data_IF_553629868461
#
_entry.id   IF_553629868461
#
_cell.length_a   1.000
_cell.length_b   1.000
_cell.length_c   1.000
_cell.angle_alpha   90.00
_cell.angle_beta   90.00
_cell.angle_gamma   90.00
#
_symmetry.space_group_name_H-M   'P 1'
#
loop_
_entity.id
_entity.type
_entity.pdbx_description
1 polymer ?
#
# COMPACT_ATOMS: atom_id res chain seq x y z
N UNK A 1 -10.05 -12.58 28.80
CA UNK A 1 -10.83 -11.37 28.90
C UNK A 1 -11.23 -10.78 27.49
N UNK A 2 -12.28 -11.46 26.90
CA UNK A 2 -12.80 -10.63 25.35
C UNK A 2 -13.68 -10.15 25.51
N UNK A 3 -13.58 -8.72 25.90
CA UNK A 3 -14.34 -7.46 25.76
C UNK A 3 -15.37 -7.29 24.13
N UNK A 4 -16.55 -7.41 24.14
CA UNK A 4 -17.02 -7.44 23.41
C UNK A 4 -16.89 -5.79 22.59
N UNK A 5 -16.15 -6.22 20.91
CA UNK A 5 -16.52 -4.67 20.17
C UNK A 5 -17.59 -3.95 20.02
N UNK A 6 -17.83 -3.25 20.86
CA UNK A 6 -19.20 -2.80 20.83
C UNK A 6 -19.23 -2.11 19.31
N UNK A 7 -19.80 -2.69 18.40
CA UNK A 7 -20.08 -1.89 16.69
C UNK A 7 -20.83 -0.96 16.39
N UNK A 8 -19.80 -0.14 17.02
CA UNK A 8 -20.00 1.65 17.08
C UNK A 8 -20.11 1.88 15.42
N UNK A 9 -20.52 2.03 14.80
CA UNK A 9 -21.06 2.65 13.02
C UNK A 9 -19.78 3.68 12.73
N UNK A 10 -19.23 3.66 11.75
CA UNK A 10 -18.00 4.30 11.78
C UNK A 10 -18.31 5.62 11.45
N UNK A 11 -18.16 6.68 11.95
CA UNK A 11 -17.84 7.67 12.38
C UNK A 11 -17.34 9.01 11.64
N UNK A 12 -17.80 9.89 10.63
CA UNK A 12 -17.65 10.41 9.91
C UNK A 12 -17.10 11.84 10.95
N UNK A 13 -15.30 11.40 10.69
CA UNK A 13 -14.25 12.58 11.75
C UNK A 13 -13.77 13.46 11.30
N UNK A 14 -13.95 13.50 9.59
CA UNK A 14 -13.12 13.97 8.64
C UNK A 14 -14.10 14.94 7.66
N UNK A 15 -13.74 16.27 7.29
CA UNK A 15 -14.77 16.68 5.91
C UNK A 15 -14.06 16.23 4.94
N UNK A 16 -14.57 15.03 4.34
CA UNK A 16 -13.39 15.12 2.99
C UNK A 16 -14.83 15.23 1.50
N UNK A 17 -13.40 15.95 0.84
CA UNK A 17 -14.15 16.75 -0.45
C UNK A 17 -14.37 15.34 -1.59
N UNK A 18 -15.53 14.91 -2.10
CA UNK A 18 -15.51 13.78 -3.05
C UNK A 18 -14.98 14.13 -4.35
N UNK A 19 -14.67 14.94 -4.47
CA UNK A 19 -13.58 16.14 -5.59
C UNK A 19 -12.87 16.04 -5.65
N UNK A 20 -11.52 15.62 -4.41
CA UNK A 20 -9.88 15.70 -4.68
C UNK A 20 -9.74 14.41 -4.73
N UNK A 21 -8.65 14.33 -4.65
CA UNK A 21 -7.77 12.75 -4.97
C UNK A 21 -7.21 12.26 -3.48
N UNK A 22 -7.90 11.20 -3.23
CA UNK A 22 -7.00 10.56 -2.32
C UNK A 22 -5.92 9.15 -2.62
N UNK A 23 -5.15 9.12 -1.81
CA UNK A 23 -3.86 8.22 -2.37
C UNK A 23 -4.51 7.38 -0.87
N UNK A 24 -4.44 5.68 -0.59
CA UNK A 24 -4.02 5.36 0.71
C UNK A 24 -3.48 3.99 0.53
N UNK A 25 -2.91 3.79 1.73
CA UNK A 25 -2.25 2.54 1.81
C UNK A 25 -3.00 1.73 2.89
N UNK A 26 -4.13 2.08 3.12
CA UNK A 26 -5.29 1.38 3.66
C UNK A 26 -6.04 0.21 2.05
N UNK A 27 -6.14 -1.07 3.43
CA UNK A 27 -6.58 -2.00 1.77
C UNK A 27 -8.49 -2.00 2.31
N UNK A 28 -8.94 -1.23 3.23
CA UNK A 28 -10.84 -1.08 3.49
C UNK A 28 -11.40 -0.12 2.46
N UNK A 29 -12.03 0.06 2.04
CA UNK A 29 -12.89 0.57 1.12
C UNK A 29 -13.49 1.38 1.94
N UNK A 30 -13.07 2.49 3.23
CA UNK A 30 -13.41 3.28 3.96
C UNK A 30 -13.91 4.44 3.59
N UNK A 31 -13.22 5.13 2.46
CA UNK A 31 -13.44 6.45 1.66
C UNK A 31 -14.46 6.02 0.79
N UNK A 32 -15.05 4.94 0.00
CA UNK A 32 -15.94 4.63 -0.75
C UNK A 32 -17.12 4.74 0.01
N UNK A 33 -17.19 3.93 0.79
CA UNK A 33 -18.68 3.13 1.84
C UNK A 33 -19.02 4.57 2.84
N UNK A 34 -18.19 4.56 3.77
CA UNK A 34 -18.33 5.76 4.79
C UNK A 34 -18.03 6.79 4.08
N UNK A 35 -17.54 7.81 3.41
CA UNK A 35 -17.21 9.24 3.25
C UNK A 35 -17.42 9.30 1.19
N UNK A 36 -18.08 8.49 1.06
CA UNK A 36 -18.62 8.64 -0.23
C UNK A 36 -17.91 8.99 -1.79
N UNK A 37 -16.20 8.55 -1.51
CA UNK A 37 -15.64 9.32 -2.57
C UNK A 37 -15.72 8.04 -3.76
N UNK A 38 -15.80 9.02 -4.79
CA UNK A 38 -15.67 8.14 -5.96
C UNK A 38 -14.32 7.41 -5.96
N UNK A 39 -14.61 6.25 -6.73
CA UNK A 39 -13.45 5.52 -6.80
C UNK A 39 -12.36 5.84 -7.75
N UNK A 40 -12.55 6.73 -8.99
CA UNK A 40 -11.65 6.90 -9.46
C UNK A 40 -10.93 8.30 -8.98
N UNK A 41 -11.44 8.65 -7.81
CA UNK A 41 -10.57 9.45 -7.35
C UNK A 41 -9.76 9.39 -6.06
N UNK A 42 -9.82 7.27 -6.08
CA UNK A 42 -9.25 7.09 -4.86
C UNK A 42 -8.22 6.08 -5.68
N UNK A 43 -6.62 6.15 -5.06
CA UNK A 43 -5.99 5.12 -5.14
C UNK A 43 -5.62 4.61 -4.07
N UNK A 44 -5.79 3.27 -4.42
CA UNK A 44 -5.37 2.13 -3.53
C UNK A 44 -3.79 1.79 -3.81
N UNK A 45 -2.74 1.97 -3.08
CA UNK A 45 -1.26 1.99 -3.71
C UNK A 45 -1.37 0.52 -3.75
N UNK A 46 -1.39 -0.29 -2.93
CA UNK A 46 -1.13 -1.65 -2.52
C UNK A 46 -2.19 -2.47 -2.73
N UNK A 47 -3.28 -1.75 -3.51
CA UNK A 47 -4.47 -2.51 -3.28
C UNK A 47 -6.01 -2.98 -2.93
N UNK A 48 -7.21 -3.36 -3.13
CA UNK A 48 -7.83 -3.25 -1.64
C UNK A 48 -8.55 -4.69 -1.61
N UNK A 49 -9.37 -4.72 -0.36
CA UNK A 49 -9.57 -6.33 -0.44
C UNK A 49 -11.01 -6.19 -1.16
N UNK A 50 -11.92 -5.23 -2.01
CA UNK A 50 -13.13 -5.22 -2.71
C UNK A 50 -12.32 -5.83 -3.59
N UNK A 51 -11.23 -5.33 -4.34
CA UNK A 51 -11.02 -5.72 -5.85
C UNK A 51 -10.34 -7.45 -5.26
N UNK A 52 -9.65 -7.37 -4.74
CA UNK A 52 -9.12 -9.11 -4.43
C UNK A 52 -10.24 -10.19 -4.36
N UNK A 53 -11.40 -9.56 -3.16
CA UNK A 53 -12.87 -10.37 -3.29
C UNK A 53 -13.34 -10.62 -4.67
N UNK A 54 -13.55 -9.08 -5.58
CA UNK A 54 -14.12 -9.85 -6.61
C UNK A 54 -13.09 -10.24 -7.72
N UNK A 55 -12.12 -10.16 -8.02
CA UNK A 55 -11.06 -10.97 -8.97
C UNK A 55 -11.49 -12.67 -8.33
N UNK A 56 -11.62 -12.59 -6.92
CA UNK A 56 -11.44 -14.32 -6.40
C UNK A 56 -13.18 -14.61 -6.67
N UNK A 57 -13.95 -14.17 -6.99
CA UNK A 57 -15.26 -14.42 -7.77
C UNK A 57 -15.30 -14.72 -8.56
N UNK A 58 -15.22 -13.54 -9.71
CA UNK A 58 -14.84 -14.09 -11.42
C UNK A 58 -13.51 -15.36 -11.67
N UNK A 59 -12.86 -15.66 -10.84
CA UNK A 59 -12.33 -17.02 -11.12
C UNK A 59 -12.46 -18.40 -10.73
N UNK A 60 -13.22 -17.85 -9.44
CA UNK A 60 -14.15 -19.21 -9.20
C UNK A 60 -15.01 -19.33 -10.26
N UNK A 61 -16.02 -18.33 -10.62
CA UNK A 61 -16.91 -18.61 -12.05
C UNK A 61 -15.89 -19.53 -13.12
N UNK A 62 -14.94 -19.24 -13.80
CA UNK A 62 -13.88 -19.35 -14.48
C UNK A 62 -13.23 -21.25 -14.37
N UNK A 63 -13.12 -21.55 -13.05
CA UNK A 63 -12.09 -22.66 -12.81
C UNK A 63 -13.24 -23.98 -12.51
N UNK A 64 -13.81 -24.43 -13.21
CA UNK A 64 -14.08 -26.04 -13.53
C UNK A 64 -12.80 -27.04 -13.26
N UNK A 65 -12.10 -26.93 -12.36
CA UNK A 65 -11.25 -28.06 -11.81
C UNK A 65 -9.72 -27.15 -11.98
N UNK A 66 -8.46 -27.38 -10.55
CA UNK A 66 -7.56 -27.44 -10.49
C UNK A 66 -7.18 -25.67 -10.06
N UNK A 67 -7.11 -25.49 -8.70
CA UNK A 67 -7.25 -23.91 -8.47
C UNK A 67 -5.51 -23.94 -8.01
N UNK A 68 -4.48 -23.51 -8.73
CA UNK A 68 -3.37 -22.50 -8.64
C UNK A 68 -3.30 -21.88 -7.79
N UNK A 69 -2.40 -21.59 -6.76
CA UNK A 69 -2.15 -20.33 -5.54
C UNK A 69 -1.73 -19.27 -6.79
N UNK A 70 -2.73 -18.57 -7.31
CA UNK A 70 -1.91 -17.17 -7.91
C UNK A 70 -2.33 -16.01 -6.83
N UNK A 71 -1.29 -14.96 -7.58
CA UNK A 71 -1.12 -14.18 -7.03
C UNK A 71 -1.93 -13.04 -6.56
N UNK A 72 -1.94 -12.46 -5.30
CA UNK A 72 -3.21 -11.55 -4.80
C UNK A 72 -2.88 -10.25 -5.53
N UNK A 73 -4.18 -9.37 -6.08
CA UNK A 73 -4.06 -8.00 -6.22
C UNK A 73 -3.26 -7.22 -4.96
N UNK A 74 -3.37 -7.79 -3.64
CA UNK A 74 -3.02 -6.73 -2.83
C UNK A 74 -1.43 -7.15 -2.65
N UNK A 75 -0.42 -6.31 -2.45
CA UNK A 75 0.51 -6.13 -1.79
C UNK A 75 0.52 -5.84 -1.17
N UNK A 76 0.73 -6.84 0.26
CA UNK A 76 0.95 -7.02 1.45
C UNK A 76 2.87 -7.63 1.74
N UNK A 77 3.10 -7.05 2.71
CA UNK A 77 4.35 -7.19 3.35
C UNK A 77 5.66 -6.58 3.25
N UNK A 78 6.91 -7.37 2.65
CA UNK A 78 7.70 -6.46 2.50
C UNK A 78 8.79 -6.24 0.97
N UNK A 79 9.19 -5.10 1.06
CA UNK A 79 10.04 -4.44 -0.36
C UNK A 79 11.73 -6.00 -0.67
N UNK A 80 11.78 -6.35 0.51
CA UNK A 80 13.00 -7.78 0.55
C UNK A 80 12.41 -8.99 0.36
N UNK A 81 11.22 -9.23 0.04
CA UNK A 81 10.57 -10.27 -0.78
C UNK A 81 10.27 -10.99 -2.05
N UNK A 82 11.65 -10.24 -2.43
CA UNK A 82 11.54 -10.38 -4.09
C UNK A 82 11.82 -11.64 -4.46
N UNK A 83 10.84 -12.32 -5.25
CA UNK A 83 10.72 -13.75 -4.75
C UNK A 83 11.93 -14.27 -5.80
N UNK A 84 11.92 -13.63 -7.02
CA UNK A 84 12.93 -13.58 -7.77
C UNK A 84 14.70 -14.03 -7.42
N UNK A 85 15.01 -12.74 -6.50
CA UNK A 85 16.37 -12.32 -5.72
C UNK A 85 16.25 -13.43 -4.70
N UNK A 86 15.06 -14.25 -4.22
CA UNK A 86 15.25 -14.89 -2.93
C UNK A 86 15.57 -16.74 -3.79
N UNK A 87 14.86 -16.80 -4.92
CA UNK A 87 14.67 -17.88 -5.42
C UNK A 87 16.07 -18.16 -6.21
N UNK A 88 16.96 -17.06 -6.66
CA UNK A 88 17.96 -17.27 -7.61
C UNK A 88 19.69 -17.14 -6.14
N UNK A 89 18.87 -16.82 -5.35
CA UNK A 89 20.22 -16.87 -3.91
C UNK A 89 19.89 -18.26 -3.28
N UNK A 90 19.11 -19.07 -3.26
CA UNK A 90 18.71 -19.94 -2.48
C UNK A 90 19.20 -20.67 -3.38
N UNK A 91 18.50 -20.84 -4.66
CA UNK A 91 19.10 -22.03 -5.88
C UNK A 91 20.63 -21.97 -5.83
N UNK A 92 21.61 -20.64 -6.15
CA UNK A 92 22.68 -20.50 -5.93
C UNK A 92 23.74 -21.12 -4.84
N UNK A 93 22.88 -21.21 -3.10
CA UNK A 93 23.20 -21.98 -2.63
C UNK A 93 23.26 -23.68 -2.01
N UNK A 94 22.45 -23.93 -2.22
CA UNK A 94 21.43 -25.42 -2.32
C UNK A 94 21.19 -26.00 -3.50
N UNK A 95 21.85 -25.56 -4.97
CA UNK A 95 21.66 -26.13 -6.20
C UNK A 95 22.76 -27.40 -6.71
N UNK A 96 23.68 -27.46 -5.66
CA UNK A 96 24.18 -28.70 -5.91
C UNK A 96 24.50 -29.68 -4.81
N UNK A 97 23.29 -29.54 -3.93
CA UNK A 97 23.19 -30.83 -2.94
C UNK A 97 22.28 -31.72 -3.49
N UNK A 98 23.17 -33.08 -2.83
CA UNK A 98 22.61 -34.09 -3.43
C UNK A 98 20.64 -34.29 -3.11
N UNK A 99 20.06 -33.78 -1.74
CA UNK A 99 18.83 -33.64 -1.58
C UNK A 99 18.29 -32.33 -2.39
N UNK A 100 18.87 -31.82 -3.28
CA UNK A 100 18.06 -31.01 -3.93
C UNK A 100 16.85 -30.68 -4.42
N UNK A 101 16.62 -31.66 -5.03
CA UNK A 101 15.57 -32.04 -5.94
C UNK A 101 14.68 -32.66 -4.99
N UNK A 102 14.71 -33.43 -4.12
CA UNK A 102 14.28 -34.58 -3.60
C UNK A 102 13.69 -33.75 -2.37
N UNK A 103 13.79 -32.60 -1.98
CA UNK A 103 13.67 -31.93 -0.19
C UNK A 103 13.64 -30.68 -0.20
N UNK A 104 15.24 -29.93 -0.84
CA UNK A 104 15.56 -28.80 -0.69
C UNK A 104 14.64 -27.93 -1.90
N UNK A 105 14.25 -28.05 -2.83
CA UNK A 105 13.99 -27.68 -4.11
C UNK A 105 12.39 -27.29 -3.71
N UNK A 106 11.26 -28.49 -3.57
CA UNK A 106 9.97 -28.05 -2.86
C UNK A 106 9.87 -27.38 -1.76
N UNK A 107 11.00 -27.08 -0.95
CA UNK A 107 10.96 -25.93 0.68
C UNK A 107 11.25 -24.75 0.26
N UNK A 108 11.94 -24.64 -0.60
CA UNK A 108 12.64 -23.55 -1.59
C UNK A 108 11.34 -22.98 -2.23
N UNK A 109 10.25 -24.01 -2.94
CA UNK A 109 9.06 -23.25 -3.91
C UNK A 109 8.11 -22.78 -2.76
N UNK A 110 8.15 -23.51 -2.00
CA UNK A 110 7.38 -23.00 -0.42
C UNK A 110 7.21 -21.66 0.17
N UNK A 111 8.99 -21.35 -0.35
CA UNK A 111 9.35 -20.05 0.64
C UNK A 111 9.26 -19.06 -0.70
N UNK A 112 8.97 -19.21 -1.96
CA UNK A 112 9.41 -18.46 -3.20
C UNK A 112 7.17 -18.04 -3.49
N UNK A 113 6.59 -19.56 -2.90
CA UNK A 113 5.47 -18.72 -2.74
C UNK A 113 4.67 -17.63 -1.82
N UNK A 114 5.50 -17.90 -0.96
CA UNK A 114 5.46 -16.81 0.64
C UNK A 114 5.85 -15.62 0.06
N UNK A 115 7.14 -15.71 -0.61
CA UNK A 115 7.57 -14.43 -0.81
C UNK A 115 6.77 -13.72 -2.30
N UNK A 116 6.20 -14.42 -3.25
CA UNK A 116 5.37 -13.93 -4.16
C UNK A 116 3.79 -12.95 -3.41
N UNK A 117 3.41 -13.62 -2.69
CA UNK A 117 2.17 -13.50 -1.73
C UNK A 117 2.09 -12.37 -0.58
N UNK A 118 4.02 -11.71 -0.48
CA UNK A 118 3.76 -11.10 0.75
C UNK A 118 5.57 -9.94 0.09
N UNK A 119 5.39 -9.80 -1.49
CA UNK A 119 6.26 -9.36 -1.91
C UNK A 119 5.29 -7.82 -2.07
N UNK A 120 6.37 -6.53 -1.63
CA UNK A 120 5.81 -5.06 -2.26
C UNK A 120 6.47 -4.47 -3.52
N UNK A 121 5.99 -4.74 -4.79
CA UNK A 121 6.30 -4.80 -5.98
C UNK A 121 6.63 -3.03 -5.90
N UNK A 122 6.90 -1.89 -5.91
CA UNK A 122 7.36 -0.88 -5.58
C UNK A 122 7.05 -0.52 -7.15
N UNK A 123 7.94 -0.71 -7.75
CA UNK A 123 7.89 -0.27 -9.77
C UNK A 123 6.43 -0.27 -10.10
N UNK A 124 5.80 -1.74 -10.15
CA UNK A 124 4.93 -1.14 -10.61
C UNK A 124 3.44 -0.15 -10.06
N UNK A 125 3.92 -0.10 -9.18
CA UNK A 125 2.82 0.91 -8.28
C UNK A 125 3.64 2.81 -8.73
N UNK A 126 4.79 2.66 -8.86
CA UNK A 126 5.29 3.76 -9.04
C UNK A 126 4.68 4.59 -10.42
N UNK A 127 4.35 4.22 -11.45
CA UNK A 127 3.50 4.31 -12.49
C UNK A 127 2.27 4.83 -12.60
N UNK A 128 1.51 3.80 -12.11
CA UNK A 128 0.07 4.02 -11.05
C UNK A 128 0.03 5.04 -10.88
N UNK A 129 0.64 5.30 -9.11
CA UNK A 129 1.07 6.46 -8.90
C UNK A 129 1.13 8.08 -9.35
N UNK A 130 1.72 7.97 -10.17
CA UNK A 130 2.32 9.13 -10.88
C UNK A 130 1.11 9.29 -11.79
N UNK A 131 0.44 8.56 -13.05
CA UNK A 131 -0.48 8.78 -13.67
C UNK A 131 -2.04 9.38 -12.93
N UNK A 132 -1.89 8.58 -11.32
CA UNK A 132 -3.03 9.14 -10.62
C UNK A 132 -2.77 10.46 -10.21
N UNK A 133 -1.71 10.81 -9.83
CA UNK A 133 -1.39 12.43 -9.32
C UNK A 133 -1.22 13.29 -10.55
N UNK A 134 -1.09 13.13 -11.60
CA UNK A 134 -1.26 13.52 -13.14
C UNK A 134 -2.90 14.06 -13.22
N UNK A 135 -3.98 13.18 -12.62
CA UNK A 135 -5.10 13.17 -13.13
C UNK A 135 -5.97 14.90 -12.94
N UNK A 136 -5.31 15.62 -12.03
CA UNK A 136 -5.56 17.15 -11.69
C UNK A 136 -4.31 17.93 -11.14
N UNK A 137 -4.56 19.04 -11.38
CA UNK A 137 -3.58 20.23 -11.03
C UNK A 137 -3.97 20.69 -9.42
N UNK A 138 -2.93 20.19 -9.14
CA UNK A 138 -2.79 20.19 -7.15
C UNK A 138 -2.08 21.25 -6.99
N UNK A 139 -2.47 22.38 -6.13
CA UNK A 139 -2.57 23.32 -5.24
C UNK A 139 -2.49 22.96 -4.32
N UNK A 140 -2.77 21.92 -3.45
CA UNK A 140 -2.45 21.43 -2.36
C UNK A 140 -2.74 20.05 -1.52
N UNK A 141 -2.09 19.60 -0.57
CA UNK A 141 -1.42 18.23 -0.32
C UNK A 141 -1.57 18.29 1.11
N UNK A 142 -2.96 17.21 1.47
CA UNK A 142 -3.10 16.73 3.01
C UNK A 142 -2.75 15.91 3.39
N UNK A 143 -1.67 15.27 4.27
CA UNK A 143 -1.52 14.28 5.39
C UNK A 143 -2.32 14.46 6.04
N UNK A 144 -3.08 12.83 5.98
CA UNK A 144 -4.18 12.47 7.54
C UNK A 144 -3.84 11.41 7.96
N UNK A 145 -2.87 11.32 9.26
CA UNK A 145 -2.45 10.12 9.87
C UNK A 145 -1.83 9.50 9.31
N UNK A 146 -0.83 9.13 8.73
CA UNK A 146 0.52 7.81 8.24
C UNK A 146 1.53 8.22 9.12
N UNK A 147 2.20 7.46 9.27
CA UNK A 147 3.51 7.10 10.18
C UNK A 147 4.32 7.05 8.62
N UNK A 148 4.24 8.75 7.95
CA UNK A 148 5.09 8.92 7.00
C UNK A 148 6.35 8.56 6.31
N UNK A 149 6.83 7.95 7.21
CA UNK A 149 8.73 7.82 7.34
C UNK A 149 8.85 6.32 7.83
N UNK A 150 7.68 4.97 7.26
CA UNK A 150 8.06 3.96 7.84
C UNK A 150 8.03 3.16 6.43
N UNK A 151 7.25 2.15 6.33
CA UNK A 151 7.53 1.12 4.90
C UNK A 151 6.93 1.44 3.52
N UNK A 152 6.61 2.84 3.78
CA UNK A 152 5.64 3.52 2.72
C UNK A 152 6.92 4.69 2.28
N UNK A 153 7.92 4.87 3.01
CA UNK A 153 8.57 6.02 2.72
C UNK A 153 9.06 5.87 1.21
N UNK A 154 9.19 5.32 0.52
CA UNK A 154 10.11 5.04 -1.00
C UNK A 154 9.13 5.76 -1.71
N UNK A 155 7.29 6.12 -1.82
CA UNK A 155 6.23 6.30 -2.57
C UNK A 155 6.41 7.86 -1.95
N UNK A 156 6.78 8.35 -0.92
CA UNK A 156 7.17 9.87 -1.16
C UNK A 156 8.11 10.36 -1.63
N UNK A 157 9.31 10.03 -1.10
CA UNK A 157 10.27 9.72 -1.67
C UNK A 157 10.84 9.88 -3.24
N UNK A 158 10.09 8.85 -4.03
CA UNK A 158 10.57 8.39 -5.26
C UNK A 158 9.67 9.30 -6.24
N UNK A 159 8.21 9.44 -5.92
CA UNK A 159 7.33 10.08 -6.47
C UNK A 159 6.38 11.35 -5.91
N UNK A 160 5.75 11.23 -4.98
CA UNK A 160 4.99 11.92 -4.30
C UNK A 160 5.39 13.36 -4.15
N UNK A 161 6.82 13.60 -3.02
CA UNK A 161 7.21 14.94 -2.83
C UNK A 161 7.71 15.37 -4.06
N UNK A 162 8.55 14.67 -5.21
CA UNK A 162 9.19 15.27 -5.95
C UNK A 162 8.46 15.79 -7.04
N UNK A 163 7.00 15.52 -6.98
CA UNK A 163 5.81 15.61 -7.87
C UNK A 163 5.06 17.03 -7.44
N UNK A 164 5.02 16.95 -5.86
CA UNK A 164 4.26 18.23 -5.34
C UNK A 164 5.00 18.69 -4.34
N UNK A 165 6.07 18.86 -4.68
CA UNK A 165 6.73 20.17 -3.47
C UNK A 165 6.56 21.09 -3.32
N UNK A 166 5.97 21.89 -4.81
CA UNK A 166 5.92 23.10 -4.50
C UNK A 166 4.51 23.46 -4.13
N UNK A 167 3.24 22.40 -4.18
CA UNK A 167 2.16 22.61 -3.25
C UNK A 167 2.29 23.15 -1.60
N UNK A 168 1.38 23.44 -1.30
CA UNK A 168 0.71 24.10 0.45
C UNK A 168 0.57 22.67 0.90
N UNK A 169 1.16 22.43 1.81
CA UNK A 169 1.40 20.97 2.53
C UNK A 169 0.82 20.62 3.54
N UNK A 170 -0.43 20.42 4.38
CA UNK A 170 -1.31 20.01 5.76
C UNK A 170 -0.70 19.14 6.46
N UNK A 171 0.09 19.13 7.34
CA UNK A 171 0.27 17.64 8.31
C UNK A 171 -0.75 17.77 9.64
N UNK A 172 -1.48 16.92 9.63
CA UNK A 172 -2.34 16.33 10.55
C UNK A 172 -1.89 14.94 11.59
N UNK A 173 -2.08 15.99 12.93
CA UNK A 173 -1.11 15.40 14.09
C UNK A 173 -2.31 14.66 14.81
N UNK A 174 -1.99 13.31 15.57
CA UNK A 174 -2.88 13.16 16.98
C UNK A 174 -2.27 13.69 18.04
N UNK A 175 -1.01 12.96 18.39
CA UNK A 175 -0.40 12.98 20.18
C UNK A 175 0.28 14.45 20.04
N UNK A 176 1.71 13.70 19.22
CA UNK A 176 2.61 14.70 18.19
C UNK A 176 3.17 14.86 17.15
N UNK A 177 4.16 15.72 16.61
CA UNK A 177 3.89 15.77 15.98
C UNK A 177 5.64 15.82 15.24
N UNK A 178 6.04 15.22 15.78
CA UNK A 178 7.60 14.68 15.57
C UNK A 178 8.00 14.09 14.18
N UNK A 179 7.18 13.24 13.66
CA UNK A 179 7.04 12.58 12.17
C UNK A 179 6.36 13.44 10.72
N UNK A 180 5.89 14.03 11.27
CA UNK A 180 5.58 15.46 10.43
C UNK A 180 6.71 16.18 10.08
N UNK A 181 7.56 17.09 11.32
CA UNK A 181 8.48 17.66 11.45
C UNK A 181 9.51 16.74 10.79
N UNK A 182 10.15 15.42 11.36
CA UNK A 182 10.86 14.88 10.62
C UNK A 182 10.51 14.66 9.00
N UNK A 183 9.75 14.27 8.72
CA UNK A 183 9.54 14.21 6.88
C UNK A 183 9.59 16.21 6.32
N UNK A 184 8.71 16.91 7.13
CA UNK A 184 9.15 18.50 6.54
C UNK A 184 11.07 18.38 6.63
N UNK A 185 11.78 18.19 7.58
CA UNK A 185 12.88 18.53 7.76
C UNK A 185 13.82 17.64 6.25
N UNK A 186 13.29 15.92 6.36
CA UNK A 186 14.03 15.58 5.28
C UNK A 186 13.96 15.85 4.07
N UNK A 187 12.49 16.82 3.72
CA UNK A 187 12.15 16.81 2.30
C UNK A 187 12.20 18.09 1.77
N UNK A 188 12.93 18.75 2.79
CA UNK A 188 12.58 20.51 2.76
C UNK A 188 11.12 20.92 2.28
N UNK A 189 10.42 20.43 2.93
CA UNK A 189 8.58 21.10 2.31
C UNK A 189 8.80 22.75 3.11
N UNK A 190 8.51 23.34 2.30
CA UNK A 190 9.16 24.97 3.10
C UNK A 190 7.28 25.31 3.22
N UNK A 191 6.25 25.42 2.09
CA UNK A 191 4.99 25.60 2.02
C UNK A 191 3.83 24.45 2.86
N UNK A 192 4.02 25.19 4.25
CA UNK A 192 3.30 23.71 5.24
C UNK A 192 2.59 24.43 6.06
N UNK A 193 1.60 23.94 6.44
CA UNK A 193 1.13 23.71 7.98
C UNK A 193 1.04 22.81 8.46
N UNK A 194 0.63 22.65 10.27
CA UNK A 194 0.61 22.03 11.16
C UNK A 194 -0.68 21.84 11.87
N UNK A 195 -1.84 20.88 12.06
CA UNK A 195 -3.04 20.92 12.40
C UNK A 195 -3.39 19.64 13.38
N UNK A 196 -3.54 19.72 14.40
CA UNK A 196 -4.02 19.04 15.40
C UNK A 196 -5.46 18.52 14.57
N UNK A 197 -5.65 16.94 14.82
CA UNK A 197 -6.92 16.28 14.48
C UNK A 197 -7.66 16.25 15.68
N UNK A 198 -8.74 16.46 15.55
CA UNK A 198 -10.07 16.98 16.46
C UNK A 198 -9.86 16.03 17.69
#
# INVERSE_FOLDING_TARGET
MISQINNVAPKKNLDLSPRDLYITFNYTNLLQEIYQIPEENILHVHGSLKQEGEMQRSRASKAKGIVFPQQSSIQFGSLYNDPKQIEDELVKGYGRDDCFGASIEPGINKLINYCEASFKDLKSNYDVLKQFISKKGISNVTIIWHPIMRIDNSYYEDVIVPALKNCVWTFYYYKNDNDARKFIEAFGIFKYEMKKLP
#
